data_IF_111467584491
#
_entry.id   IF_111467584491
#
_cell.length_a   1.000
_cell.length_b   1.000
_cell.length_c   1.000
_cell.angle_alpha   90.00
_cell.angle_beta   90.00
_cell.angle_gamma   90.00
#
_symmetry.space_group_name_H-M   'P 1'
#
loop_
_entity.id
_entity.type
_entity.pdbx_description
1 polymer ?
#
# COMPACT_ATOMS: atom_id res chain seq x y z
N UNK A 1 18.34 0.59 33.39
CA UNK A 1 16.78 -0.18 33.97
C UNK A 1 16.11 1.00 33.41
N UNK A 2 14.74 0.56 32.55
CA UNK A 2 13.45 1.72 32.78
C UNK A 2 12.86 1.86 34.37
N UNK A 3 12.80 3.11 34.48
CA UNK A 3 11.53 3.67 35.71
C UNK A 3 10.10 2.54 35.43
N UNK A 4 9.43 2.47 34.40
CA UNK A 4 8.51 1.56 34.24
C UNK A 4 8.21 0.31 34.27
N UNK A 5 7.50 -1.16 34.12
CA UNK A 5 8.09 -2.24 33.81
C UNK A 5 7.44 -2.34 32.09
N UNK A 6 8.51 -2.44 31.43
CA UNK A 6 7.82 -2.74 30.02
C UNK A 6 6.84 -4.18 29.96
N UNK A 7 6.13 -3.32 28.56
CA UNK A 7 5.47 -4.20 28.25
C UNK A 7 5.93 -5.44 27.90
N UNK A 8 4.88 -6.40 28.46
CA UNK A 8 5.46 -8.03 27.52
C UNK A 8 4.71 -8.01 26.36
N UNK A 9 5.38 -7.89 25.06
CA UNK A 9 5.09 -8.19 24.01
C UNK A 9 5.07 -10.05 23.72
N UNK A 10 5.06 -11.00 24.77
CA UNK A 10 4.28 -12.01 24.82
C UNK A 10 3.13 -12.33 24.98
N UNK A 11 2.10 -11.26 25.23
CA UNK A 11 1.12 -10.88 25.38
C UNK A 11 0.07 -10.93 24.18
N UNK A 12 1.17 -9.69 23.36
CA UNK A 12 0.63 -9.73 21.76
C UNK A 12 -0.13 -11.43 21.01
N UNK A 13 -0.95 -11.12 20.71
CA UNK A 13 -1.69 -12.42 19.78
C UNK A 13 -1.44 -11.87 18.25
N UNK A 14 -1.59 -12.83 17.83
CA UNK A 14 -0.99 -12.39 16.20
C UNK A 14 -2.09 -13.06 15.43
N UNK A 15 -3.57 -13.06 14.94
CA UNK A 15 -4.37 -13.82 14.41
C UNK A 15 -4.37 -14.01 12.95
N UNK A 16 -4.97 -14.95 12.68
CA UNK A 16 -4.80 -15.31 11.09
C UNK A 16 -5.62 -14.08 10.33
N UNK A 17 -5.02 -13.71 9.14
CA UNK A 17 -5.56 -12.10 8.57
C UNK A 17 -7.06 -12.92 8.01
N UNK A 18 -7.52 -14.37 7.98
CA UNK A 18 -8.59 -14.32 7.23
C UNK A 18 -9.73 -14.64 8.06
N UNK A 19 -9.19 -14.62 9.52
CA UNK A 19 -10.57 -14.22 10.59
C UNK A 19 -10.66 -13.12 10.89
N UNK A 20 -10.53 -11.73 9.80
CA UNK A 20 -10.69 -10.71 9.81
C UNK A 20 -11.43 -10.21 9.18
N UNK A 21 -12.18 -10.70 8.29
CA UNK A 21 -12.72 -10.40 7.00
C UNK A 21 -12.23 -8.99 6.25
N UNK A 22 -12.49 -8.86 5.19
CA UNK A 22 -12.22 -7.64 4.61
C UNK A 22 -13.29 -6.58 3.87
N UNK A 23 -12.82 -5.40 3.70
CA UNK A 23 -14.09 -4.76 3.48
C UNK A 23 -14.06 -4.36 2.03
N UNK A 24 -12.66 -4.22 1.45
CA UNK A 24 -12.32 -4.65 -0.24
C UNK A 24 -11.86 -5.73 -0.17
N UNK A 25 -11.82 -6.41 -1.50
CA UNK A 25 -11.68 -7.26 -2.35
C UNK A 25 -11.11 -7.14 -3.45
N UNK A 26 -10.07 -7.87 -4.13
CA UNK A 26 -9.69 -8.26 -5.47
C UNK A 26 -10.67 -7.79 -6.43
N UNK A 27 -11.69 -8.64 -6.33
CA UNK A 27 -12.94 -8.54 -7.51
C UNK A 27 -13.79 -7.45 -7.16
N UNK A 28 -13.60 -6.80 -6.10
CA UNK A 28 -13.95 -5.09 -5.83
C UNK A 28 -12.81 -4.16 -6.89
N UNK A 29 -12.42 -4.17 -6.56
CA UNK A 29 -11.13 -3.21 -7.45
C UNK A 29 -11.89 -3.31 -8.79
N UNK A 30 -12.18 -1.12 -9.36
CA UNK A 30 -12.46 -1.25 -10.47
C UNK A 30 -11.76 -1.59 -11.49
N UNK A 31 -12.17 -2.48 -13.08
CA UNK A 31 -11.27 -2.17 -14.04
C UNK A 31 -11.16 -0.86 -14.93
N UNK A 32 -10.38 -0.67 -15.73
CA UNK A 32 -10.03 0.48 -16.10
C UNK A 32 -10.91 1.23 -17.05
N UNK A 33 -11.70 0.36 -17.83
CA UNK A 33 -12.67 0.36 -19.00
C UNK A 33 -14.23 1.28 -17.98
N UNK A 34 -14.24 0.88 -16.51
CA UNK A 34 -15.19 1.05 -15.75
C UNK A 34 -15.72 2.69 -16.15
N UNK A 35 -17.03 3.12 -16.43
CA UNK A 35 -17.86 4.42 -16.72
C UNK A 35 -17.29 4.88 -15.05
N UNK A 36 -17.39 6.16 -15.22
CA UNK A 36 -17.38 7.41 -14.18
C UNK A 36 -18.10 8.59 -14.68
N UNK A 37 -18.73 8.95 -13.62
CA UNK A 37 -19.53 10.49 -13.38
C UNK A 37 -17.84 11.30 -13.70
N UNK A 38 -18.29 12.00 -14.60
CA UNK A 38 -17.23 12.98 -15.23
C UNK A 38 -16.78 14.20 -13.70
N UNK A 39 -15.32 14.15 -13.06
CA UNK A 39 -15.64 15.09 -12.03
C UNK A 39 -15.58 16.51 -12.97
N UNK A 40 -16.12 17.47 -12.45
CA UNK A 40 -16.25 18.45 -13.11
C UNK A 40 -15.91 19.31 -11.90
N UNK A 41 -14.43 20.13 -12.04
CA UNK A 41 -13.98 20.99 -11.14
C UNK A 41 -13.10 22.14 -11.99
N UNK A 42 -13.47 23.30 -11.98
CA UNK A 42 -12.86 24.21 -12.78
C UNK A 42 -11.29 24.17 -13.12
N UNK A 43 -10.17 23.70 -11.92
CA UNK A 43 -8.75 23.27 -12.11
C UNK A 43 -8.82 22.12 -12.22
N UNK A 44 -9.32 20.98 -12.80
CA UNK A 44 -9.21 19.79 -13.10
C UNK A 44 -8.56 19.96 -14.27
N UNK A 45 -9.31 20.39 -15.01
CA UNK A 45 -8.66 20.22 -16.65
C UNK A 45 -7.30 20.97 -17.06
N UNK A 46 -7.23 21.42 -16.09
CA UNK A 46 -5.51 22.68 -16.04
C UNK A 46 -4.50 21.52 -15.30
N UNK A 47 -4.90 20.68 -14.41
CA UNK A 47 -4.51 19.63 -13.78
C UNK A 47 -3.90 18.52 -14.53
N UNK A 48 -4.79 18.05 -15.52
CA UNK A 48 -4.20 16.97 -16.47
C UNK A 48 -3.75 17.88 -17.52
N UNK A 49 -3.42 19.14 -18.16
CA UNK A 49 -2.90 19.54 -18.94
C UNK A 49 -1.47 19.43 -18.38
N UNK A 50 -0.59 19.91 -16.99
CA UNK A 50 0.04 20.32 -16.32
C UNK A 50 0.94 18.95 -16.43
N UNK A 51 0.60 17.62 -15.90
CA UNK A 51 0.53 16.22 -15.83
C UNK A 51 1.17 16.27 -17.15
N UNK A 52 0.10 16.15 -18.48
CA UNK A 52 0.70 15.83 -19.82
C UNK A 52 1.93 16.20 -20.37
N UNK A 53 1.73 17.85 -19.97
CA UNK A 53 2.97 18.46 -20.69
C UNK A 53 4.00 18.24 -19.82
N UNK A 54 3.88 17.99 -18.17
CA UNK A 54 5.58 17.53 -18.10
C UNK A 54 5.75 16.29 -18.61
N UNK A 55 4.99 15.38 -18.57
CA UNK A 55 5.35 13.93 -19.17
C UNK A 55 6.25 14.52 -20.77
N UNK A 56 5.63 15.22 -21.65
CA UNK A 56 5.52 15.56 -22.50
C UNK A 56 7.05 15.85 -22.58
N UNK A 57 7.60 16.68 -21.66
CA UNK A 57 8.74 17.43 -21.87
C UNK A 57 9.79 17.02 -20.89
N UNK A 58 9.07 15.39 -20.52
CA UNK A 58 10.15 14.54 -19.61
C UNK A 58 10.50 14.75 -18.39
N UNK A 59 9.33 15.39 -17.74
CA UNK A 59 9.92 16.09 -16.20
C UNK A 59 9.37 15.58 -15.04
N UNK A 60 9.59 14.85 -14.34
CA UNK A 60 9.09 13.91 -12.87
C UNK A 60 7.94 14.05 -12.62
N UNK A 61 7.01 13.42 -12.65
CA UNK A 61 5.44 13.76 -11.67
C UNK A 61 5.22 12.75 -10.68
N UNK A 62 5.38 13.12 -9.83
CA UNK A 62 5.53 12.93 -8.32
C UNK A 62 3.77 12.55 -7.85
N UNK A 63 3.15 10.94 -7.14
CA UNK A 63 2.40 10.94 -6.97
C UNK A 63 2.52 10.89 -5.19
N UNK A 64 1.63 11.11 -4.71
CA UNK A 64 1.78 11.01 -2.99
C UNK A 64 0.13 10.94 -2.26
N UNK A 65 0.10 9.88 -1.87
CA UNK A 65 -1.34 8.94 -1.66
C UNK A 65 -0.65 8.64 -0.02
N UNK A 66 -2.21 8.57 0.16
CA UNK A 66 -1.92 7.24 1.55
C UNK A 66 -3.09 5.93 1.21
N UNK A 67 -3.15 5.21 2.04
CA UNK A 67 -4.13 4.04 1.63
C UNK A 67 -5.78 4.07 0.99
N UNK A 68 -5.82 5.47 0.89
CA UNK A 68 -7.35 5.43 0.54
C UNK A 68 -7.54 4.94 -0.50
N UNK A 69 -6.97 5.01 -1.70
CA UNK A 69 -6.99 4.95 -2.88
C UNK A 69 -6.78 3.34 -3.47
N UNK A 70 -6.58 2.71 -2.15
CA UNK A 70 -6.35 1.15 -2.44
C UNK A 70 -7.69 1.04 -1.73
N UNK A 71 -7.87 1.24 -1.05
CA UNK A 71 -9.61 0.83 0.01
C UNK A 71 -10.00 1.34 -1.22
N UNK A 72 -10.63 2.29 -2.05
CA UNK A 72 -11.34 2.09 -2.78
C UNK A 72 -11.69 1.92 -4.21
N UNK A 73 -10.38 0.73 -4.05
CA UNK A 73 -10.45 -0.32 -5.44
C UNK A 73 -9.78 0.32 -6.57
N UNK A 74 -8.66 1.28 -6.30
CA UNK A 74 -8.41 1.70 -7.57
C UNK A 74 -7.24 1.50 -7.67
N UNK A 75 -6.83 0.96 -7.39
CA UNK A 75 -5.42 0.41 -7.59
C UNK A 75 -4.92 -0.44 -8.98
N UNK A 76 -5.71 -0.59 -9.60
CA UNK A 76 -5.44 -0.55 -11.31
C UNK A 76 -5.38 0.44 -11.99
N UNK A 77 -5.63 1.75 -11.46
CA UNK A 77 -5.87 2.99 -12.45
C UNK A 77 -4.24 3.37 -11.97
N UNK A 78 -4.10 2.93 -10.78
CA UNK A 78 -2.56 4.09 -10.67
C UNK A 78 -1.25 2.74 -10.65
N UNK A 79 -1.56 1.65 -10.67
CA UNK A 79 -0.66 0.55 -11.51
C UNK A 79 -1.20 1.01 -13.05
N UNK A 80 -1.31 1.39 -13.58
CA UNK A 80 -1.65 1.81 -15.31
C UNK A 80 -1.04 3.02 -15.83
N UNK A 81 -1.37 3.80 -14.63
CA UNK A 81 -1.18 5.18 -14.36
C UNK A 81 1.34 5.18 -14.30
N UNK A 82 1.54 4.17 -13.45
CA UNK A 82 3.10 3.79 -13.21
C UNK A 82 3.44 2.98 -14.53
N UNK A 83 3.00 2.58 -14.87
CA UNK A 83 3.35 1.06 -15.92
C UNK A 83 3.17 1.84 -17.49
N UNK A 84 2.26 2.83 -17.86
CA UNK A 84 2.71 4.37 -18.67
C UNK A 84 3.94 5.47 -18.07
N UNK A 85 4.70 4.97 -17.37
CA UNK A 85 5.74 6.34 -16.62
C UNK A 85 4.75 7.47 -16.70
N UNK A 86 3.74 7.48 -16.27
CA UNK A 86 3.00 9.06 -16.19
C UNK A 86 2.92 8.88 -14.76
N UNK A 87 2.74 8.43 -14.00
CA UNK A 87 3.94 8.73 -12.65
C UNK A 87 5.10 7.91 -12.52
N UNK A 88 6.04 9.01 -12.39
CA UNK A 88 7.44 8.78 -12.09
C UNK A 88 8.00 8.16 -10.98
N UNK A 89 7.42 8.51 -9.98
CA UNK A 89 7.64 8.48 -8.42
C UNK A 89 6.38 8.55 -7.78
N UNK A 90 6.47 7.61 -6.77
CA UNK A 90 4.75 7.31 -6.18
C UNK A 90 5.35 7.41 -4.17
N UNK A 91 5.01 7.95 -3.71
CA UNK A 91 5.29 8.02 -1.87
C UNK A 91 4.07 7.33 -1.12
N UNK A 92 4.23 7.01 -0.72
CA UNK A 92 3.04 6.54 0.54
C UNK A 92 3.41 6.42 1.90
N UNK A 93 2.43 6.25 2.71
CA UNK A 93 2.94 6.13 4.10
C UNK A 93 2.47 4.20 4.42
N UNK A 94 2.86 4.01 5.73
CA UNK A 94 2.56 2.57 5.94
C UNK A 94 1.38 1.81 5.75
N UNK A 95 0.15 2.76 6.01
CA UNK A 95 -0.51 2.11 5.47
C UNK A 95 -1.34 1.53 3.99
N UNK A 96 -0.78 2.84 3.04
CA UNK A 96 -0.68 2.25 1.75
C UNK A 96 0.17 0.56 1.11
N UNK A 97 1.26 0.65 1.76
CA UNK A 97 2.17 -0.37 1.75
C UNK A 97 1.13 -1.44 2.34
N UNK A 98 0.81 -1.65 3.67
CA UNK A 98 0.27 -2.92 4.14
C UNK A 98 -1.20 -3.19 2.98
N UNK A 99 -2.09 -2.01 2.72
CA UNK A 99 -3.05 -2.44 2.27
C UNK A 99 -3.03 -2.51 0.48
N UNK A 100 -1.59 -2.50 0.38
CA UNK A 100 -1.29 -2.70 -1.01
C UNK A 100 -0.49 -4.60 -1.10
N UNK A 101 0.02 -4.35 -0.24
CA UNK A 101 0.82 -6.05 0.47
C UNK A 101 -0.63 -7.14 0.57
N UNK A 102 -1.09 -6.64 1.51
CA UNK A 102 -2.88 -7.81 1.75
C UNK A 102 -3.49 -7.81 0.41
N UNK A 103 -3.53 -6.61 -0.01
CA UNK A 103 -4.17 -7.11 -1.14
C UNK A 103 -3.42 -8.05 -2.68
N UNK A 104 -2.42 -7.34 -2.53
CA UNK A 104 -1.86 -8.57 -3.28
C UNK A 104 -1.73 -10.34 -2.92
N UNK A 105 -1.05 -10.37 -1.77
CA UNK A 105 -1.03 -11.66 -0.94
C UNK A 105 -2.40 -12.36 -1.18
N UNK A 106 -3.24 -11.67 -0.46
CA UNK A 106 -4.96 -12.58 0.04
C UNK A 106 -5.94 -12.07 -0.87
N UNK A 107 -5.70 -11.14 -1.90
CA UNK A 107 -6.82 -10.59 -2.49
C UNK A 107 -7.67 -9.77 -1.47
N UNK A 108 -8.03 -9.31 -0.82
CA UNK A 108 -8.38 -8.81 0.26
C UNK A 108 -7.76 -8.02 1.09
N UNK A 109 -8.50 -6.18 1.44
CA UNK A 109 -7.23 -5.43 2.50
C UNK A 109 -8.74 -4.65 3.30
N UNK A 110 -8.22 -3.87 3.91
CA UNK A 110 -9.36 -3.42 5.49
C UNK A 110 -10.08 -3.55 6.55
N UNK A 111 -10.54 -3.68 7.42
CA UNK A 111 -10.84 -4.31 8.58
C UNK A 111 -11.63 -3.40 8.86
N UNK A 112 -12.69 -3.75 9.33
CA UNK A 112 -14.18 -2.96 10.54
C UNK A 112 -13.10 -2.94 11.74
N UNK A 113 -12.62 -1.21 11.88
CA UNK A 113 -11.82 -0.59 12.76
C UNK A 113 -12.89 -0.71 14.02
N UNK A 114 -13.53 -0.23 14.17
CA UNK A 114 -14.57 -0.14 15.35
C UNK A 114 -14.77 -1.20 15.61
N UNK A 115 -14.77 -2.91 14.93
CA UNK A 115 -14.56 -3.95 15.74
C UNK A 115 -13.98 -4.14 16.84
N UNK A 116 -12.35 -3.85 15.64
CA UNK A 116 -11.17 -4.94 16.17
C UNK A 116 -10.56 -3.60 17.19
N UNK A 117 -10.69 -2.63 17.11
CA UNK A 117 -10.13 -1.87 18.45
C UNK A 117 -11.15 -2.46 20.12
N UNK A 118 -12.29 -2.84 19.40
CA UNK A 118 -13.54 -3.03 20.93
C UNK A 118 -12.28 -3.89 21.60
N UNK A 119 -11.96 -5.38 20.83
CA UNK A 119 -11.50 -6.15 21.34
C UNK A 119 -9.89 -6.22 21.27
N UNK A 120 -9.22 -5.74 20.59
CA UNK A 120 -7.73 -5.10 21.43
C UNK A 120 -7.23 -6.00 20.10
N UNK A 121 -7.71 -6.60 18.90
CA UNK A 121 -7.03 -6.80 17.44
C UNK A 121 -6.58 -6.22 16.39
N UNK A 122 -7.03 -4.76 16.70
CA UNK A 122 -6.50 -3.59 15.18
C UNK A 122 -5.41 -3.69 14.70
N UNK A 123 -4.99 -4.34 13.75
CA UNK A 123 -4.00 -4.42 13.00
C UNK A 123 -3.14 -5.47 13.24
N UNK A 124 -3.69 -6.44 14.31
CA UNK A 124 -2.81 -7.53 14.75
C UNK A 124 -2.83 -9.09 13.91
N UNK A 125 -2.45 -8.84 12.94
CA UNK A 125 -2.39 -10.03 11.58
C UNK A 125 -1.27 -10.52 11.68
N UNK A 126 -1.22 -12.06 11.48
CA UNK A 126 -0.09 -12.81 11.37
C UNK A 126 0.50 -12.37 9.60
N UNK A 127 -0.06 -12.10 8.62
CA UNK A 127 0.09 -12.34 7.30
C UNK A 127 0.85 -10.99 7.29
N UNK A 128 0.04 -10.20 7.68
CA UNK A 128 0.57 -8.67 7.54
C UNK A 128 1.76 -8.17 8.29
N UNK A 129 2.25 -8.89 9.72
CA UNK A 129 2.93 -8.66 10.03
C UNK A 129 4.74 -9.41 9.77
N UNK A 130 4.79 -10.21 8.34
CA UNK A 130 5.35 -10.49 7.46
C UNK A 130 6.23 -8.83 6.96
N UNK A 131 5.33 -8.13 6.51
CA UNK A 131 6.17 -6.76 6.62
C UNK A 131 7.62 -6.61 7.39
N UNK A 132 7.45 -7.04 8.42
CA UNK A 132 7.90 -6.59 9.37
C UNK A 132 10.01 -7.47 8.96
N UNK A 133 9.92 -8.57 8.63
CA UNK A 133 10.58 -9.71 7.96
C UNK A 133 11.05 -8.92 7.16
N UNK A 134 10.35 -8.20 5.64
CA UNK A 134 10.80 -7.60 4.73
C UNK A 134 11.07 -6.53 4.84
N UNK A 135 11.05 -5.81 5.73
CA UNK A 135 11.53 -4.27 6.63
C UNK A 135 13.11 -4.78 7.01
N UNK A 136 13.22 -5.61 8.02
CA UNK A 136 14.59 -6.07 8.32
C UNK A 136 15.29 -6.39 7.67
N UNK A 137 15.22 -7.63 6.36
CA UNK A 137 15.79 -8.02 5.45
C UNK A 137 16.57 -6.28 4.39
N UNK A 138 15.32 -5.52 4.07
CA UNK A 138 15.45 -4.19 3.51
C UNK A 138 16.52 -3.73 4.06
N UNK A 139 16.64 -3.62 5.33
CA UNK A 139 17.23 -2.40 5.64
C UNK A 139 18.74 -3.10 5.90
N UNK A 140 19.05 -4.44 5.50
CA UNK A 140 20.11 -5.04 5.33
C UNK A 140 20.53 -5.12 4.46
N UNK A 141 19.76 -5.12 3.21
CA UNK A 141 20.22 -4.70 1.56
C UNK A 141 20.54 -3.46 1.41
N UNK A 142 19.83 -2.44 2.17
CA UNK A 142 20.46 -0.91 1.52
C UNK A 142 18.76 -0.32 0.83
N UNK A 143 17.74 -1.25 0.80
CA UNK A 143 16.02 -1.41 0.18
C UNK A 143 15.28 -0.27 0.40
N UNK A 144 14.95 0.36 -0.44
CA UNK A 144 13.96 1.26 0.38
C UNK A 144 12.09 -0.38 0.77
N UNK A 145 11.27 0.20 1.81
CA UNK A 145 10.59 -0.08 1.79
C UNK A 145 9.52 -0.59 0.80
N UNK A 146 9.31 0.36 -0.04
CA UNK A 146 8.28 0.35 -0.80
C UNK A 146 8.36 -0.76 -2.38
N UNK A 147 10.26 -0.56 -2.89
CA UNK A 147 11.29 -1.45 -3.28
C UNK A 147 11.17 -2.61 -2.44
N UNK A 148 11.43 -3.02 -1.92
CA UNK A 148 11.41 -4.38 -1.03
C UNK A 148 10.11 -5.41 -0.65
N UNK A 149 9.27 -4.50 -0.97
CA UNK A 149 7.56 -5.19 -0.51
C UNK A 149 7.20 -5.72 -2.06
N UNK A 150 7.52 -4.73 -2.95
CA UNK A 150 7.49 -4.79 -4.46
C UNK A 150 8.35 -5.94 -5.03
N UNK A 151 9.47 -6.08 -4.72
CA UNK A 151 10.46 -7.25 -5.10
C UNK A 151 9.61 -8.82 -4.46
N UNK A 152 9.23 -8.45 -3.01
CA UNK A 152 8.97 -10.20 -2.61
C UNK A 152 7.45 -10.14 -3.17
N UNK A 153 6.40 -9.18 -3.26
CA UNK A 153 5.56 -9.75 -4.03
C UNK A 153 5.79 -10.24 -5.07
N UNK A 154 6.62 -9.51 -6.37
CA UNK A 154 6.78 -9.97 -7.62
C UNK A 154 7.72 -11.28 -7.57
N UNK A 155 8.55 -12.21 -7.00
CA UNK A 155 9.57 -12.72 -6.83
C UNK A 155 8.99 -14.57 -5.85
N UNK A 156 8.20 -13.83 -4.64
CA UNK A 156 6.84 -14.99 -4.24
C UNK A 156 5.79 -15.21 -5.29
N UNK A 157 5.12 -14.38 -6.27
CA UNK A 157 4.73 -14.38 -7.25
C UNK A 157 2.81 -14.24 -6.33
N UNK A 158 2.81 -13.50 -5.50
CA UNK A 158 1.64 -13.53 -4.97
C UNK A 158 0.33 -13.48 -6.09
N UNK A 159 -0.44 -13.83 -5.55
CA UNK A 159 -2.12 -14.49 -6.62
C UNK A 159 -2.35 -12.69 -7.19
N UNK A 160 -2.45 -11.98 -6.72
CA UNK A 160 -2.97 -10.94 -6.88
C UNK A 160 -2.07 -9.35 -7.12
N UNK A 161 -0.77 -9.76 -7.42
CA UNK A 161 0.60 -8.67 -7.39
C UNK A 161 0.29 -8.07 -8.62
N UNK A 162 -0.80 -7.94 -9.52
CA UNK A 162 -0.89 -7.25 -11.30
C UNK A 162 -2.30 -5.84 -10.32
N UNK A 163 -2.69 -6.20 -8.95
CA UNK A 163 -3.18 -4.80 -8.64
C UNK A 163 -2.20 -4.54 -7.39
N UNK A 164 -0.96 -4.46 -7.25
CA UNK A 164 0.00 -4.14 -6.31
C UNK A 164 0.79 -2.98 -6.65
N UNK A 165 0.48 -1.43 -6.35
CA UNK A 165 1.46 -0.57 -6.84
C UNK A 165 3.13 -0.50 -6.85
N UNK A 166 3.16 -1.35 -5.28
CA UNK A 166 4.74 -1.58 -5.28
C UNK A 166 5.40 -2.99 -6.46
N UNK A 167 4.82 -3.78 -6.43
CA UNK A 167 4.98 -4.51 -7.26
C UNK A 167 5.01 -3.86 -8.91
N UNK A 168 4.30 -3.12 -9.26
CA UNK A 168 3.99 -2.26 -10.51
C UNK A 168 5.64 -1.24 -10.27
N UNK A 169 6.16 -1.01 -9.72
CA UNK A 169 6.98 0.08 -9.33
C UNK A 169 8.24 -0.91 -9.56
N UNK A 170 8.24 -2.11 -8.75
CA UNK A 170 9.58 -2.76 -9.06
C UNK A 170 9.77 -3.57 -10.38
N UNK A 171 8.41 -4.00 -11.04
CA UNK A 171 8.47 -4.28 -12.53
C UNK A 171 8.96 -3.36 -13.59
N UNK A 172 8.95 -1.89 -13.17
CA UNK A 172 9.15 -0.95 -14.53
C UNK A 172 9.98 -0.07 -14.29
N UNK A 173 10.90 -0.49 -12.63
CA UNK A 173 12.10 0.75 -12.37
C UNK A 173 11.63 2.35 -11.93
N UNK A 174 9.87 2.41 -11.37
CA UNK A 174 9.28 3.47 -10.89
C UNK A 174 9.82 3.24 -9.20
N UNK A 175 10.25 4.73 -8.84
CA UNK A 175 10.83 4.41 -7.46
C UNK A 175 9.02 3.96 -6.74
N UNK A 176 8.86 3.49 -5.70
CA UNK A 176 7.47 3.21 -5.05
C UNK A 176 8.76 4.10 -3.27
N UNK A 177 8.25 4.82 -2.09
CA UNK A 177 8.99 4.95 -1.28
C UNK A 177 7.34 5.28 -0.25
N UNK A 178 7.67 4.81 1.27
CA UNK A 178 7.04 4.47 1.54
C UNK A 178 7.43 5.04 3.40
N UNK A 179 6.60 5.99 3.57
CA UNK A 179 7.19 7.17 5.02
C UNK A 179 6.19 6.77 6.01
N UNK A 180 6.86 5.72 6.69
CA UNK A 180 5.87 4.72 8.36
C UNK A 180 5.97 5.94 9.03
N UNK A 181 4.95 6.22 9.41
CA UNK A 181 4.77 6.98 10.49
C UNK A 181 4.57 5.96 11.49
N UNK A 182 5.56 6.74 12.92
CA UNK A 182 5.86 6.07 14.38
C UNK A 182 4.55 6.72 15.08
N UNK A 183 3.98 5.33 15.33
CA UNK A 183 2.52 5.36 16.55
C UNK A 183 1.06 5.99 15.59
N UNK A 184 1.59 5.75 14.31
CA UNK A 184 0.25 5.75 13.48
C UNK A 184 0.14 4.60 12.55
N UNK A 185 1.27 3.86 12.05
CA UNK A 185 1.09 3.10 11.25
C UNK A 185 1.04 1.83 11.69
N UNK A 186 0.34 0.44 11.91
CA UNK A 186 -0.10 -0.74 12.59
C UNK A 186 1.30 -1.24 11.98
N UNK A 187 1.84 -1.12 10.90
CA UNK A 187 3.17 -1.55 10.70
C UNK A 187 4.36 -1.84 12.18
N UNK A 188 3.73 -1.06 13.16
CA UNK A 188 4.53 -1.35 14.29
C UNK A 188 4.20 -2.19 15.22
N UNK A 189 3.39 -3.00 15.31
CA UNK A 189 2.36 -3.15 16.05
C UNK A 189 2.68 -5.15 16.31
N UNK A 190 3.38 -5.64 15.26
CA UNK A 190 3.87 -7.08 14.83
C UNK A 190 4.90 -7.16 15.35
#
# INVERSE_FOLDING_TARGET
MSRYPLFDRRQIILRDLDERGHELSAAACRELDSSFEPYEHAEFGALINAIVEARRNDRPVIAMLGGHPIKLGLSRFIVDLIERRIITLLATNGAGIIHDFELALGGGTSEDVPKWIQVGQFGLWRQTGRLNDIISEAARRGEGLGEAVGRVIEQERFMHRRLSIAAAGWRTGVPITSHVGIGSDIIHAH
#
